data_IF_716977496877
#
_entry.id   IF_716977496877
#
_cell.length_a   1.000
_cell.length_b   1.000
_cell.length_c   1.000
_cell.angle_alpha   90.00
_cell.angle_beta   90.00
_cell.angle_gamma   90.00
#
_symmetry.space_group_name_H-M   'P 1'
#
loop_
_entity.id
_entity.type
_entity.pdbx_description
1 polymer ?
#
# COMPACT_ATOMS: atom_id res chain seq x y z
N UNK A 1 6.82 -8.46 -1.55
CA UNK A 1 5.68 -9.50 -1.85
C UNK A 1 4.71 -9.78 -2.51
N UNK A 2 4.77 -10.66 -3.29
CA UNK A 2 4.00 -10.34 -4.82
C UNK A 2 2.54 -10.31 -4.07
N UNK A 3 1.73 -9.40 -4.78
CA UNK A 3 0.37 -8.80 -4.45
C UNK A 3 -0.49 -9.60 -5.44
N UNK A 4 0.15 -8.84 -6.99
CA UNK A 4 -0.94 -10.21 -7.64
C UNK A 4 -0.17 -10.22 -9.39
N UNK A 5 -0.49 -11.14 -9.77
CA UNK A 5 0.22 -11.07 -11.48
C UNK A 5 -0.86 -12.10 -12.09
N UNK A 6 -0.71 -10.94 -13.17
CA UNK A 6 -1.81 -11.74 -14.25
C UNK A 6 -1.17 -11.19 -15.51
N UNK A 7 -2.17 -11.77 -16.93
CA UNK A 7 -1.29 -11.90 -18.35
C UNK A 7 -1.97 -10.51 -18.74
N UNK A 8 -1.34 -9.48 -19.97
CA UNK A 8 -1.88 -8.79 -20.57
C UNK A 8 -1.95 -8.70 -21.77
N UNK A 9 -2.19 -9.67 -22.55
CA UNK A 9 -1.81 -10.10 -24.17
C UNK A 9 -0.80 -11.55 -24.23
N UNK A 10 0.53 -10.90 -24.19
CA UNK A 10 1.55 -11.77 -24.39
C UNK A 10 2.53 -11.87 -23.10
N UNK A 11 2.52 -10.46 -22.37
CA UNK A 11 3.44 -9.96 -20.98
C UNK A 11 2.73 -10.44 -19.95
N UNK A 12 3.98 -10.60 -18.50
CA UNK A 12 3.15 -11.05 -17.59
C UNK A 12 3.90 -9.62 -16.76
N UNK A 13 2.40 -9.22 -15.81
CA UNK A 13 2.88 -7.86 -15.15
C UNK A 13 2.29 -8.59 -13.33
N UNK A 14 3.34 -8.30 -13.22
CA UNK A 14 3.38 -8.45 -11.70
C UNK A 14 3.02 -7.41 -10.68
N UNK A 15 2.76 -7.26 -9.69
CA UNK A 15 2.81 -6.35 -8.54
C UNK A 15 2.68 -6.71 -7.23
N UNK A 16 4.08 -6.35 -6.86
CA UNK A 16 5.05 -6.38 -5.26
C UNK A 16 4.75 -5.61 -4.93
N UNK A 17 4.41 -5.75 -3.30
CA UNK A 17 4.79 -4.81 -2.02
C UNK A 17 5.63 -5.15 -1.16
N UNK A 18 6.03 -4.28 -0.03
CA UNK A 18 7.04 -4.55 1.08
C UNK A 18 5.83 -4.26 2.10
N UNK A 19 6.62 -4.83 3.49
CA UNK A 19 6.32 -4.02 4.89
C UNK A 19 6.06 -2.67 4.91
N UNK A 20 7.11 -1.77 4.32
CA UNK A 20 7.30 -0.22 4.48
C UNK A 20 6.42 0.55 3.32
N UNK A 21 5.88 -0.27 2.77
CA UNK A 21 4.31 -0.01 1.37
C UNK A 21 5.41 0.91 0.26
N UNK A 22 6.87 0.40 -0.27
CA UNK A 22 6.81 0.17 -1.30
C UNK A 22 6.10 -0.76 -2.21
N UNK A 23 5.56 -0.31 -3.02
CA UNK A 23 4.74 -0.98 -4.23
C UNK A 23 5.44 -0.99 -5.33
N UNK A 24 6.01 -1.80 -6.02
CA UNK A 24 6.27 -2.23 -7.74
C UNK A 24 6.03 -2.60 -8.74
N UNK A 25 6.04 -2.24 -9.71
CA UNK A 25 4.95 -3.18 -10.79
C UNK A 25 6.24 -3.71 -11.68
N UNK A 26 6.28 -4.90 -12.08
CA UNK A 26 7.27 -5.18 -13.30
C UNK A 26 6.51 -5.76 -14.30
N UNK A 27 6.78 -5.64 -15.55
CA UNK A 27 6.18 -6.34 -16.58
C UNK A 27 7.38 -7.14 -17.41
N UNK A 28 7.07 -8.35 -16.95
CA UNK A 28 8.36 -9.46 -17.88
C UNK A 28 9.81 -9.09 -17.06
N UNK A 29 9.59 -9.12 -15.49
CA UNK A 29 10.42 -8.91 -14.93
C UNK A 29 11.49 -7.39 -15.06
N UNK A 30 11.39 -7.08 -15.71
CA UNK A 30 11.42 -5.31 -15.79
C UNK A 30 10.68 -4.50 -15.04
N UNK A 31 11.51 -3.48 -13.83
CA UNK A 31 10.69 -2.52 -13.15
C UNK A 31 10.19 -1.72 -14.02
N UNK A 32 8.58 -1.40 -14.12
CA UNK A 32 8.09 -0.03 -15.08
C UNK A 32 7.83 0.67 -14.04
N UNK A 33 7.44 0.21 -12.95
CA UNK A 33 7.08 1.59 -11.98
C UNK A 33 7.32 1.34 -10.18
N UNK A 34 7.65 2.25 -9.99
CA UNK A 34 7.65 2.19 -8.51
C UNK A 34 7.16 3.20 -7.33
N UNK A 35 6.37 2.95 -6.48
CA UNK A 35 5.95 4.43 -5.51
C UNK A 35 5.83 3.78 -4.03
N UNK A 36 5.82 4.79 -3.20
CA UNK A 36 5.68 4.60 -1.83
C UNK A 36 4.44 5.07 -1.19
N UNK A 37 3.50 4.23 -0.48
CA UNK A 37 2.42 4.24 -0.08
C UNK A 37 2.27 3.21 1.04
N UNK A 38 0.87 3.63 2.11
CA UNK A 38 0.73 2.79 3.24
C UNK A 38 -0.59 2.17 2.37
N UNK A 39 -1.34 2.57 1.61
CA UNK A 39 -2.80 1.95 1.42
C UNK A 39 -3.06 1.94 0.03
N UNK A 40 -2.04 1.44 -0.87
CA UNK A 40 -1.93 0.58 -2.08
C UNK A 40 -2.31 2.36 -3.32
N UNK A 41 -1.63 2.22 -4.37
CA UNK A 41 -1.08 3.41 -5.63
C UNK A 41 -1.94 3.21 -6.73
N UNK A 42 -1.88 3.98 -7.71
CA UNK A 42 -2.31 3.85 -9.01
C UNK A 42 -0.78 3.78 -9.86
N UNK A 43 -0.74 3.04 -10.80
CA UNK A 43 0.32 2.75 -11.73
C UNK A 43 -0.24 3.41 -13.46
N UNK A 44 0.60 3.86 -14.25
CA UNK A 44 0.25 4.19 -15.34
C UNK A 44 1.51 3.02 -15.98
N UNK A 45 0.93 2.48 -16.88
CA UNK A 45 2.32 1.21 -17.33
C UNK A 45 1.41 1.37 -19.17
N UNK A 46 3.12 0.69 -20.11
CA UNK A 46 2.55 1.15 -21.52
C UNK A 46 3.30 -0.42 -21.46
N UNK A 47 2.22 -0.88 -22.10
CA UNK A 47 2.31 -2.22 -22.94
C UNK A 47 2.61 -2.43 -24.83
N UNK A 48 3.62 -2.22 -24.89
CA UNK A 48 3.82 -2.22 -26.42
C UNK A 48 3.68 -0.55 -26.97
N UNK A 49 1.90 -0.76 -27.62
CA UNK A 49 1.80 0.98 -27.98
C UNK A 49 0.36 1.64 -27.35
N UNK A 50 -0.09 0.53 -26.12
CA UNK A 50 -1.01 1.17 -25.40
C UNK A 50 -0.73 1.17 -23.93
N UNK A 51 -1.62 2.61 -23.20
CA UNK A 51 -1.55 2.72 -22.05
C UNK A 51 -2.25 2.32 -21.15
N UNK A 52 -2.09 1.41 -20.22
CA UNK A 52 -2.96 0.92 -19.18
C UNK A 52 -2.68 1.25 -18.12
N UNK A 53 -4.06 2.11 -17.31
CA UNK A 53 -3.70 2.06 -15.64
C UNK A 53 -4.10 1.38 -14.83
N UNK A 54 -3.27 0.73 -13.89
CA UNK A 54 -3.44 0.11 -12.54
C UNK A 54 -3.97 0.71 -11.39
N UNK A 55 -5.35 0.65 -11.54
CA UNK A 55 -6.16 1.23 -10.16
C UNK A 55 -6.30 0.88 -9.21
N UNK A 56 -5.65 1.58 -7.98
CA UNK A 56 -5.62 0.20 -6.56
C UNK A 56 -7.46 0.82 -6.20
N UNK A 57 -8.18 0.44 -5.87
CA UNK A 57 -9.75 0.61 -5.28
C UNK A 57 -9.60 -0.50 -4.18
N UNK A 58 -10.87 -0.03 -3.33
CA UNK A 58 -11.13 -0.58 -2.32
C UNK A 58 -13.04 -0.13 -2.35
N UNK A 59 -13.67 -1.18 -1.94
CA UNK A 59 -14.72 -1.42 -2.27
C UNK A 59 -15.78 -0.65 -1.38
N UNK A 60 -14.96 -0.31 0.21
CA UNK A 60 -15.39 0.22 1.32
C UNK A 60 -14.53 1.01 1.61
N UNK A 61 -14.39 2.10 2.76
CA UNK A 61 -12.96 2.94 2.57
C UNK A 61 -12.81 2.36 3.87
N UNK A 62 -13.07 2.02 4.67
CA UNK A 62 -13.04 1.63 5.90
C UNK A 62 -11.87 0.17 5.60
N UNK A 63 -12.49 -0.73 4.72
CA UNK A 63 -11.68 -1.69 4.02
C UNK A 63 -11.22 -1.90 3.56
N UNK A 64 -10.18 -0.54 3.24
CA UNK A 64 -8.65 -0.12 3.06
C UNK A 64 -7.78 -0.92 4.10
N UNK A 65 -8.36 -0.98 5.32
CA UNK A 65 -7.96 -1.40 6.64
C UNK A 65 -8.04 -2.59 6.82
N UNK A 66 -9.25 -3.77 6.46
CA UNK A 66 -9.46 -4.22 7.02
C UNK A 66 -9.57 -5.92 5.95
N UNK A 67 -10.05 -5.58 4.51
CA UNK A 67 -9.32 -6.27 3.37
C UNK A 67 -10.55 -6.15 2.23
N UNK A 68 -9.69 -7.18 1.82
CA UNK A 68 -10.01 -7.15 0.28
C UNK A 68 -9.79 -5.88 -0.72
N UNK A 69 -8.68 -5.19 -0.37
CA UNK A 69 -8.30 -4.26 -1.79
C UNK A 69 -8.19 -5.54 -3.15
N UNK A 70 -8.45 -4.65 -4.51
CA UNK A 70 -8.59 -5.48 -5.69
C UNK A 70 -8.19 -4.07 -6.56
N UNK A 71 -7.02 -4.25 -7.88
CA UNK A 71 -6.63 -3.58 -8.60
C UNK A 71 -7.46 -4.13 -9.93
N UNK A 72 -8.10 -2.78 -10.17
CA UNK A 72 -8.43 -2.78 -12.01
C UNK A 72 -6.94 -2.17 -12.69
N UNK A 73 -8.06 -3.43 -13.34
CA UNK A 73 -6.52 -3.21 -15.03
C UNK A 73 -7.77 -1.94 -15.93
N UNK A 74 -6.98 -0.75 -16.13
CA UNK A 74 -8.12 0.46 -17.49
C UNK A 74 -7.22 0.53 -18.37
N UNK A 75 -7.87 0.37 -19.78
CA UNK A 75 -6.90 1.24 -20.80
C UNK A 75 -8.29 2.60 -21.08
N UNK A 76 -8.02 3.55 -21.43
CA UNK A 76 -8.13 5.17 -21.35
C UNK A 76 -9.82 5.14 -20.19
N UNK A 77 -10.72 4.98 -19.77
CA UNK A 77 -11.56 5.14 -19.31
C UNK A 77 -12.45 3.46 -18.79
N UNK A 78 -12.03 2.42 -19.58
CA UNK A 78 -12.77 1.12 -19.95
C UNK A 78 -12.22 0.29 -18.87
N UNK A 79 -12.86 -0.24 -18.26
CA UNK A 79 -12.20 -1.58 -17.08
C UNK A 79 -12.41 -2.70 -18.13
N UNK A 80 -11.13 -3.19 -17.70
CA UNK A 80 -11.00 -4.53 -18.92
C UNK A 80 -11.08 -5.63 -17.90
N UNK A 81 -10.41 -5.28 -16.41
CA UNK A 81 -10.55 -6.80 -15.51
C UNK A 81 -10.26 -6.32 -14.03
N UNK A 82 -11.07 -6.90 -13.07
CA UNK A 82 -10.40 -6.61 -11.66
C UNK A 82 -9.55 -7.83 -11.10
N UNK A 83 -8.72 -7.66 -10.29
CA UNK A 83 -8.15 -8.50 -9.62
C UNK A 83 -8.20 -8.26 -8.32
N UNK A 84 -8.42 -9.45 -7.69
CA UNK A 84 -8.60 -9.11 -5.92
C UNK A 84 -7.13 -9.48 -5.42
N UNK A 85 -7.06 -8.80 -4.85
CA UNK A 85 -5.63 -9.29 -4.08
C UNK A 85 -5.82 -10.41 -2.68
N UNK A 86 -5.17 -11.40 -3.45
CA UNK A 86 -5.55 -12.67 -2.20
C UNK A 86 -4.92 -12.67 -0.78
N UNK A 87 -3.92 -11.39 -0.59
CA UNK A 87 -3.07 -11.60 0.45
C UNK A 87 -3.42 -10.88 1.50
N UNK A 88 -4.78 -11.59 2.58
CA UNK A 88 -5.47 -10.93 3.69
C UNK A 88 -4.89 -10.92 4.85
N UNK A 89 -4.01 -11.81 4.82
CA UNK A 89 -3.11 -11.72 6.54
C UNK A 89 -2.05 -10.98 6.32
N UNK A 90 -1.53 -10.72 5.31
CA UNK A 90 -0.45 -9.48 5.57
C UNK A 90 -0.63 -7.95 5.47
N UNK A 91 -2.03 -7.78 5.25
CA UNK A 91 -2.54 -6.53 5.51
C UNK A 91 -3.03 -6.49 6.94
N UNK A 92 -3.76 -7.50 7.10
CA UNK A 92 -4.08 -7.63 8.79
C UNK A 92 -2.96 -7.35 9.41
N UNK A 93 -1.74 -7.94 9.17
CA UNK A 93 -0.58 -8.05 9.80
C UNK A 93 0.21 -6.22 9.73
N UNK A 94 0.26 -5.97 8.58
CA UNK A 94 0.58 -4.33 8.50
C UNK A 94 -0.43 -3.15 9.46
N UNK A 95 -2.15 -3.68 9.28
CA UNK A 95 -2.79 -3.05 10.27
C UNK A 95 -2.08 -2.71 11.93
N UNK A 96 -2.40 -4.67 12.75
CA UNK A 96 -2.06 -4.32 13.70
C UNK A 96 -0.65 -3.91 14.09
N UNK A 97 0.47 -3.68 13.47
CA UNK A 97 1.79 -3.53 13.66
C UNK A 97 1.54 -1.54 13.63
N UNK A 98 0.81 -1.05 12.27
CA UNK A 98 0.56 0.21 12.71
C UNK A 98 -0.47 0.95 13.91
N UNK A 99 -1.24 0.10 13.92
CA UNK A 99 -1.97 0.30 15.33
C UNK A 99 -0.70 0.31 17.09
N UNK A 100 -0.29 -0.63 17.08
CA UNK A 100 0.78 -0.89 18.17
C UNK A 100 2.19 0.13 17.91
N UNK A 101 2.50 1.06 16.64
CA UNK A 101 3.25 1.83 16.89
C UNK A 101 2.35 3.47 16.85
N UNK A 102 1.14 3.48 16.79
CA UNK A 102 0.28 4.42 17.05
C UNK A 102 0.20 4.44 18.48
N UNK A 103 -0.41 3.53 19.20
CA UNK A 103 -0.45 3.00 20.82
C UNK A 103 1.46 3.76 21.11
N UNK A 104 2.24 3.45 20.85
CA UNK A 104 3.43 3.68 21.37
C UNK A 104 4.15 4.77 20.99
N UNK A 105 3.60 5.50 20.00
CA UNK A 105 3.81 7.13 19.29
C UNK A 105 2.95 7.96 20.74
N UNK A 106 1.49 7.44 20.61
CA UNK A 106 0.44 8.30 21.79
C UNK A 106 1.13 8.32 23.08
N UNK A 107 1.36 7.62 23.79
CA UNK A 107 2.30 7.17 25.21
C UNK A 107 3.32 8.24 25.09
N UNK A 108 4.45 8.45 24.02
CA UNK A 108 5.44 9.17 24.09
C UNK A 108 5.29 10.47 23.68
N UNK A 109 4.31 10.84 23.12
CA UNK A 109 3.55 12.26 23.28
C UNK A 109 2.92 12.72 23.80
N UNK A 110 1.96 11.91 25.17
CA UNK A 110 1.52 11.92 26.20
C UNK A 110 2.48 11.75 27.61
N UNK A 111 3.44 11.56 27.56
CA UNK A 111 4.57 11.88 28.69
C UNK A 111 5.51 13.23 27.92
N UNK A 112 5.91 13.04 26.73
CA UNK A 112 6.54 14.71 26.47
C UNK A 112 5.13 15.94 27.22
N UNK A 113 4.21 15.53 27.33
CA UNK A 113 2.97 16.92 27.08
C UNK A 113 2.81 16.80 28.63
N UNK A 114 2.95 15.54 29.91
CA UNK A 114 3.05 15.70 30.85
C UNK A 114 4.19 16.26 31.42
N UNK A 115 5.52 16.03 31.14
CA UNK A 115 6.43 16.43 30.97
C UNK A 115 6.72 18.35 30.72
N UNK A 116 6.30 18.74 29.87
CA UNK A 116 5.69 20.32 29.83
C UNK A 116 4.98 20.93 30.25
N UNK A 117 3.75 19.96 31.32
CA UNK A 117 2.78 20.85 32.10
C UNK A 117 3.58 20.54 33.14
N UNK A 118 4.64 19.67 33.85
CA UNK A 118 4.96 19.52 35.22
C UNK A 118 6.20 20.64 35.42
N UNK A 119 6.34 21.61 34.24
CA UNK A 119 7.48 22.02 33.87
C UNK A 119 8.68 21.29 33.58
N UNK A 120 9.60 21.71 32.30
CA UNK A 120 10.89 20.73 31.86
C UNK A 120 11.76 20.52 33.15
N UNK A 121 11.63 19.38 34.16
CA UNK A 121 12.49 18.86 34.89
C UNK A 121 13.64 18.39 33.84
N UNK A 122 14.49 18.42 33.43
CA UNK A 122 15.81 17.83 33.14
C UNK A 122 16.19 17.48 34.12
N UNK A 123 16.05 16.77 34.77
CA UNK A 123 16.97 16.05 36.31
C UNK A 123 17.93 15.44 35.41
N UNK A 124 18.70 15.70 34.84
CA UNK A 124 20.18 15.80 34.75
C UNK A 124 21.11 15.18 35.78
N UNK A 125 20.63 14.08 36.07
CA UNK A 125 21.69 13.57 37.61
C UNK A 125 22.01 11.81 35.76
#
# INVERSE_FOLDING_TARGET
>A
MKLIEFKIESDIVKIERNFFGNERVFVNELLVSKKRTLFGTNHNIKIGNLDYEIKYTVKDWWKKWTGKPTFLLLSGETVISEYKIKNSMFFSIQFTLSLIVFYGISIIVFAVIDSAKRGFVFNAH
#
